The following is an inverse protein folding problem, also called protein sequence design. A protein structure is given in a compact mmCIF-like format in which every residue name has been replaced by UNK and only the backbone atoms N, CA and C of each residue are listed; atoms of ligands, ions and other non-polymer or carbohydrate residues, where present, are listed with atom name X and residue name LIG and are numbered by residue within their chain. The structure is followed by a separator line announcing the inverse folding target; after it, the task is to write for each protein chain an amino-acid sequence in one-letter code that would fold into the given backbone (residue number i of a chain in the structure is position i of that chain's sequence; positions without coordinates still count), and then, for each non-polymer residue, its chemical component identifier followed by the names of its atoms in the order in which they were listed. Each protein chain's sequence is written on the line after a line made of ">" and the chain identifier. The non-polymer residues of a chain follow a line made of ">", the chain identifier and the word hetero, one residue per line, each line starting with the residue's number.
data_IF_090229826298
#
_entry.id   IF_090229826298
#
_cell.length_a   1.000
_cell.length_b   1.000
_cell.length_c   1.000
_cell.angle_alpha   90.00
_cell.angle_beta   90.00
_cell.angle_gamma   90.00
#
_symmetry.space_group_name_H-M   'P 1'
#
loop_
_entity.id
_entity.type
_entity.pdbx_description
1 polymer ?
#
# COMPACT_ATOMS: atom_id res chain seq x y z
N UNK A 1 -10.21 0.90 -26.87
CA UNK A 1 -9.47 0.66 -26.18
C UNK A 1 -10.14 -0.63 -25.02
N UNK A 2 -10.73 -2.11 -25.47
CA UNK A 2 -11.39 -2.97 -25.26
C UNK A 2 -11.30 -4.06 -25.08
N UNK A 3 -9.99 -4.13 -24.62
CA UNK A 3 -9.18 -5.38 -24.27
C UNK A 3 -9.62 -5.48 -22.60
N UNK A 4 -10.86 -6.93 -22.24
CA UNK A 4 -11.38 -6.92 -20.96
C UNK A 4 -10.29 -7.46 -19.92
N UNK A 5 -9.23 -7.96 -20.24
CA UNK A 5 -8.22 -8.19 -19.26
C UNK A 5 -7.15 -7.15 -18.72
N UNK A 6 -7.15 -6.73 -20.18
CA UNK A 6 -6.29 -4.66 -19.42
C UNK A 6 -6.88 -3.90 -18.31
N UNK A 7 -8.12 -3.61 -19.07
CA UNK A 7 -9.18 -3.23 -17.83
C UNK A 7 -9.41 -3.69 -16.38
N UNK A 8 -9.32 -4.98 -16.46
CA UNK A 8 -9.44 -5.92 -14.95
C UNK A 8 -8.24 -5.79 -14.21
N UNK A 9 -6.94 -5.42 -14.56
CA UNK A 9 -5.72 -5.80 -14.61
C UNK A 9 -5.53 -4.11 -13.71
N UNK A 10 -6.22 -2.46 -14.61
CA UNK A 10 -5.91 -1.42 -14.19
C UNK A 10 -7.02 -1.26 -12.75
N UNK A 11 -8.26 -1.76 -12.68
CA UNK A 11 -9.05 -2.09 -11.56
C UNK A 11 -8.16 -2.58 -10.51
N UNK A 12 -7.77 -3.54 -11.07
CA UNK A 12 -7.28 -4.67 -9.17
C UNK A 12 -5.79 -3.80 -9.10
N UNK A 13 -4.88 -3.19 -9.78
CA UNK A 13 -3.76 -2.84 -9.38
C UNK A 13 -4.29 -0.91 -8.87
N UNK A 14 -5.44 -0.70 -8.93
CA UNK A 14 -5.93 0.55 -8.53
C UNK A 14 -5.94 0.14 -7.18
N UNK A 15 -7.28 -0.73 -6.84
CA UNK A 15 -7.53 -1.17 -5.55
C UNK A 15 -6.03 -1.64 -4.76
N UNK A 16 -5.36 -2.62 -5.43
CA UNK A 16 -4.23 -2.60 -4.60
C UNK A 16 -3.58 -1.68 -3.97
N UNK A 17 -3.23 -0.86 -4.61
CA UNK A 17 -2.64 0.77 -4.79
C UNK A 17 -2.96 1.63 -3.50
N UNK A 18 -4.21 1.54 -4.08
CA UNK A 18 -5.66 2.41 -2.71
C UNK A 18 -5.23 1.41 -1.11
N UNK A 19 -5.55 0.36 -0.92
CA UNK A 19 -5.34 -0.20 -0.21
C UNK A 19 -3.89 -0.31 0.69
N UNK A 20 -3.27 -0.56 -0.10
CA UNK A 20 -1.53 -0.17 0.38
C UNK A 20 -1.49 1.00 0.98
N UNK A 21 -1.85 1.87 0.10
CA UNK A 21 -1.80 3.68 0.53
C UNK A 21 -2.20 3.45 1.80
N UNK A 22 -3.28 3.50 2.00
CA UNK A 22 -4.28 3.85 3.05
C UNK A 22 -3.66 3.19 4.48
N UNK A 23 -2.78 1.96 4.21
CA UNK A 23 -2.84 0.75 5.46
C UNK A 23 -1.60 1.55 6.06
N UNK A 24 -0.09 1.70 5.12
CA UNK A 24 1.06 2.60 5.44
C UNK A 24 0.76 3.89 6.09
N UNK A 25 -0.70 4.81 5.58
CA UNK A 25 -0.84 5.97 6.20
C UNK A 25 -1.01 5.96 7.53
N UNK A 26 -2.09 4.88 8.01
CA UNK A 26 -2.66 4.53 8.94
C UNK A 26 -1.63 3.76 9.90
N UNK A 27 -0.27 3.23 9.51
CA UNK A 27 0.61 2.85 10.05
C UNK A 27 1.27 4.18 10.75
N UNK A 28 1.27 5.04 9.71
CA UNK A 28 2.32 6.41 9.96
C UNK A 28 1.64 7.11 11.22
N UNK A 29 0.40 7.89 10.96
CA UNK A 29 -0.50 8.21 11.69
C UNK A 29 -0.99 7.15 13.58
N UNK A 30 -0.83 5.88 13.49
CA UNK A 30 -0.90 5.46 14.88
C UNK A 30 0.79 5.42 15.29
N UNK A 31 1.53 6.05 14.54
CA UNK A 31 2.44 6.10 15.71
C UNK A 31 2.98 7.80 15.75
N UNK A 32 2.02 8.41 15.25
CA UNK A 32 2.06 10.13 15.55
C UNK A 32 2.68 11.03 14.64
N UNK A 33 2.92 9.73 13.61
CA UNK A 33 4.03 10.45 12.50
C UNK A 33 2.78 10.96 11.28
N UNK A 34 3.75 12.34 10.76
CA UNK A 34 2.85 13.10 9.48
C UNK A 34 3.42 12.52 8.40
N UNK A 35 2.68 12.39 7.25
CA UNK A 35 3.02 11.81 6.07
C UNK A 35 2.97 12.97 4.25
N UNK A 36 3.42 12.42 3.78
CA UNK A 36 3.11 13.41 2.66
C UNK A 36 2.07 13.64 1.92
N UNK A 37 1.51 14.68 1.00
CA UNK A 37 0.06 14.07 0.19
C UNK A 37 0.49 13.82 -0.92
N UNK A 38 1.72 12.50 -0.89
CA UNK A 38 2.00 11.55 -1.46
C UNK A 38 0.80 10.41 -1.76
N UNK A 39 0.46 9.86 -3.02
CA UNK A 39 0.56 8.78 -3.81
C UNK A 39 1.40 7.45 -3.64
N UNK A 40 3.29 8.00 -3.57
CA UNK A 40 3.94 7.38 -3.78
C UNK A 40 4.19 6.29 -2.70
N UNK A 41 3.80 5.36 -2.98
CA UNK A 41 4.36 4.08 -1.69
C UNK A 41 5.97 3.71 -1.42
N UNK A 42 6.68 4.36 -2.25
CA UNK A 42 8.16 3.47 -1.56
C UNK A 42 8.37 4.83 -0.60
N UNK A 43 7.64 6.52 -0.74
CA UNK A 43 8.23 7.47 0.02
C UNK A 43 7.63 7.23 1.31
N UNK A 44 6.23 6.39 1.44
CA UNK A 44 5.87 6.20 2.81
C UNK A 44 6.48 4.67 3.13
N UNK A 45 6.69 3.78 2.42
CA UNK A 45 7.24 2.78 2.88
C UNK A 45 8.95 3.47 3.45
N UNK A 46 9.67 4.35 3.37
CA UNK A 46 10.90 4.87 3.52
C UNK A 46 10.67 5.51 5.11
N UNK A 47 9.88 6.37 5.13
CA UNK A 47 9.59 6.67 6.13
C UNK A 47 9.51 5.60 7.47
N UNK A 48 8.82 4.33 7.28
CA UNK A 48 8.18 3.30 8.18
C UNK A 48 9.88 3.00 8.56
N UNK A 49 10.86 2.59 7.85
CA UNK A 49 11.83 2.02 7.26
C UNK A 49 12.84 2.30 8.75
N UNK A 50 12.78 3.66 8.75
CA UNK A 50 13.92 4.33 10.21
C UNK A 50 13.08 3.50 11.32
N UNK A 51 12.41 2.82 11.44
CA UNK A 51 11.53 2.49 13.06
C UNK A 51 11.70 0.79 12.94
N UNK A 52 10.76 0.84 11.94
CA UNK A 52 10.10 -0.54 11.61
C UNK A 52 11.18 -1.72 10.29
N UNK A 53 12.14 -1.88 10.98
CA UNK A 53 13.26 -2.91 9.53
C UNK A 53 12.52 -3.88 9.26
N UNK A 54 11.17 -4.37 9.90
CA UNK A 54 10.46 -5.28 9.29
C UNK A 54 9.50 -4.84 7.86
N UNK A 55 9.32 -3.38 7.63
CA UNK A 55 8.53 -3.60 6.53
C UNK A 55 8.73 -3.71 5.38
N UNK A 56 10.35 -3.27 4.96
CA UNK A 56 11.24 -3.83 3.75
C UNK A 56 10.65 -5.06 3.34
N UNK A 57 9.41 -6.41 3.92
CA UNK A 57 8.87 -7.42 3.33
C UNK A 57 7.89 -6.76 2.33
N UNK A 58 7.46 -5.42 2.73
CA UNK A 58 6.20 -4.76 1.57
C UNK A 58 7.10 -4.08 0.33
N UNK A 59 8.31 -3.75 -0.32
CA UNK A 59 9.22 -3.90 -0.85
C UNK A 59 8.07 -3.83 -2.70
N UNK A 60 7.87 -5.43 -2.56
CA UNK A 60 7.24 -5.94 -3.69
C UNK A 60 5.66 -4.68 -3.81
N UNK A 61 5.07 -3.99 -3.42
CA UNK A 61 3.97 -3.26 -3.22
C UNK A 61 4.13 -1.97 -4.03
N UNK A 62 5.10 -1.28 -3.79
CA UNK A 62 5.95 -0.36 -4.57
C UNK A 62 5.44 -0.55 -6.29
N UNK A 63 5.46 -1.57 -6.84
CA UNK A 63 5.35 -1.63 -8.06
C UNK A 63 3.59 -1.16 -8.44
N UNK A 64 2.89 -1.18 -7.60
CA UNK A 64 1.80 -0.83 -7.66
C UNK A 64 1.03 0.88 -7.40
N UNK A 65 2.40 1.33 -7.13
CA UNK A 65 2.33 3.29 -7.23
C UNK A 65 1.93 4.12 -9.13
N UNK A 66 2.54 3.19 -9.98
CA UNK A 66 2.06 3.70 -10.86
C UNK A 66 0.20 3.08 -11.30
N UNK A 67 -0.60 2.58 -10.33
CA UNK A 67 -1.81 2.41 -10.49
C UNK A 67 -3.10 3.83 -9.42
N UNK A 68 -1.76 4.30 -8.90
CA UNK A 68 -2.52 5.51 -7.97
C UNK A 68 -3.37 6.66 -8.73
N UNK A 69 -3.35 6.73 -9.59
CA UNK A 69 -3.84 7.26 -10.98
C UNK A 69 -4.96 6.36 -11.97
N UNK A 70 -6.29 6.81 -11.72
CA UNK A 70 -7.05 5.98 -12.65
C UNK A 70 -7.61 6.26 -13.95
N UNK A 71 -5.99 6.68 -14.09
CA UNK A 71 -6.10 7.21 -15.83
C UNK A 71 -4.07 6.86 -16.57
N UNK A 72 -4.22 5.55 -16.48
CA UNK A 72 -3.10 4.92 -17.51
C UNK A 72 -3.32 5.68 -18.83
N UNK A 73 -2.77 5.90 -19.48
CA UNK A 73 -3.31 6.04 -20.92
C UNK A 73 -2.18 4.75 -21.33
N UNK A 74 -3.71 3.65 -22.12
CA UNK A 74 -2.90 2.33 -22.81
C UNK A 74 -1.77 2.38 -23.52
N UNK A 75 -1.41 3.55 -23.85
CA UNK A 75 -0.43 3.69 -24.70
C UNK A 75 1.23 3.56 -24.60
N UNK A 76 1.48 3.68 -23.38
CA UNK A 76 3.38 3.51 -23.22
C UNK A 76 3.63 2.02 -22.03
N UNK A 77 3.44 0.66 -22.26
CA UNK A 77 3.68 -0.23 -22.03
C UNK A 77 3.13 -1.35 -22.22
N UNK A 78 4.19 -1.95 -23.95
CA UNK A 78 4.09 -3.14 -24.78
C UNK A 78 4.55 -4.33 -23.82
N UNK A 79 5.12 -4.22 -22.33
CA UNK A 79 5.71 -5.30 -22.06
C UNK A 79 5.37 -5.11 -20.37
N UNK A 80 3.91 -5.13 -19.80
CA UNK A 80 3.72 -5.44 -18.36
C UNK A 80 2.99 -6.54 -18.64
N UNK A 81 3.71 -7.41 -17.63
CA UNK A 81 3.45 -8.99 -17.36
C UNK A 81 2.25 -8.45 -16.78
N UNK A 82 1.44 -9.76 -16.46
CA UNK A 82 -0.20 -9.41 -16.21
C UNK A 82 0.61 -9.59 -14.61
N UNK A 83 -0.31 -8.93 -13.66
CA UNK A 83 -0.34 -8.40 -12.52
C UNK A 83 -0.08 -10.07 -11.40
N UNK A 84 0.04 -10.40 -10.91
CA UNK A 84 0.15 -11.66 -9.59
C UNK A 84 -0.68 -11.14 -8.19
N UNK A 85 -1.79 -11.43 -8.82
CA UNK A 85 -3.21 -10.82 -8.19
C UNK A 85 -3.07 -11.69 -6.37
N UNK A 86 -2.90 -13.57 -6.39
CA UNK A 86 -2.61 -13.99 -5.50
C UNK A 86 -1.38 -13.12 -4.33
N UNK A 87 -0.07 -12.96 -5.07
CA UNK A 87 0.99 -12.75 -4.71
C UNK A 87 0.32 -11.27 -3.30
N UNK A 88 0.15 -10.40 -4.66
CA UNK A 88 -0.38 -8.99 -4.40
C UNK A 88 -1.85 -9.11 -3.00
N UNK A 89 -2.59 -9.79 -3.40
CA UNK A 89 -3.76 -10.01 -2.05
C UNK A 89 -2.72 -10.51 -0.57
N UNK A 90 -2.01 -11.64 -0.84
CA UNK A 90 -1.01 -12.12 0.27
C UNK A 90 -0.38 -10.97 0.89
N UNK A 91 0.47 -10.25 0.58
CA UNK A 91 1.18 -8.77 0.75
C UNK A 91 0.42 -7.67 1.55
N UNK A 92 -0.96 -7.74 0.87
CA UNK A 92 -2.19 -6.62 0.91
C UNK A 92 -2.96 -6.80 2.87
N UNK A 93 -2.85 -8.24 2.47
CA UNK A 93 -3.66 -8.92 3.71
C UNK A 93 -2.54 -8.95 4.71
N UNK A 94 -1.07 -9.88 4.85
CA UNK A 94 -0.24 -9.30 5.29
C UNK A 94 -0.35 -7.61 6.34
N UNK A 95 0.07 -6.77 5.23
CA UNK A 95 0.01 -5.42 5.96
C UNK A 95 -1.05 -5.07 6.39
N UNK A 96 -1.84 -5.49 6.51
CA UNK A 96 -3.46 -4.96 7.02
C UNK A 96 -3.16 -5.97 8.28
N UNK A 97 -3.08 -6.85 8.72
CA UNK A 97 -2.79 -7.68 9.91
C UNK A 97 -1.42 -6.82 10.97
N UNK A 98 -0.39 -6.51 9.98
CA UNK A 98 0.38 -5.72 11.09
C UNK A 98 0.10 -4.57 11.33
N UNK A 99 -1.06 -3.24 10.37
CA UNK A 99 -1.45 -2.24 10.88
C UNK A 99 -2.92 -2.82 12.11
N UNK A 100 -3.36 -3.64 11.91
CA UNK A 100 -4.66 -4.17 13.24
C UNK A 100 -4.20 -4.31 14.05
N UNK A 101 -2.70 -5.32 14.45
CA UNK A 101 -2.03 -5.01 15.83
C UNK A 101 -1.49 -4.23 16.63
N UNK A 102 -0.91 -2.86 15.55
CA UNK A 102 0.05 -2.01 16.08
C UNK A 102 -1.47 -0.57 16.46
N UNK A 103 -2.34 -0.42 15.79
CA UNK A 103 -3.92 0.03 16.28
C UNK A 103 -4.24 -0.26 17.34
N UNK A 104 -4.42 -2.11 17.97
CA UNK A 104 -5.23 -1.97 19.06
C UNK A 104 -4.11 -2.36 20.04
N UNK A 105 -2.71 -2.66 19.81
CA UNK A 105 -1.55 -1.70 20.86
C UNK A 105 -1.93 -0.18 21.32
N UNK A 106 -2.14 0.38 20.43
CA UNK A 106 -1.59 1.88 20.85
C UNK A 106 -3.21 2.44 21.11
N UNK A 107 -4.40 1.82 21.30
CA UNK A 107 -5.42 1.95 22.23
C UNK A 107 -5.51 1.11 23.91
N UNK A 108 -4.45 0.16 24.02
CA UNK A 108 -4.43 0.18 25.04
C UNK A 108 -3.35 1.34 26.26
N UNK A 109 -2.59 1.75 25.24
CA UNK A 109 -1.50 2.70 25.65
C UNK A 109 -2.11 4.17 26.04
N UNK A 110 -3.47 4.11 25.41
CA UNK A 110 -3.82 5.78 25.85
C UNK A 110 -5.01 5.46 27.21
N UNK A 111 -5.01 4.27 27.89
CA UNK A 111 -6.20 4.29 28.67
C UNK A 111 -5.50 4.02 29.91
N UNK A 112 -4.19 4.92 30.32
CA UNK A 112 -3.95 5.09 31.50
C UNK A 112 -3.23 6.23 31.79
N UNK A 113 -4.50 7.70 31.72
CA UNK A 113 -4.21 8.87 32.91
C UNK A 113 -4.54 8.55 34.27
N UNK A 114 -3.49 9.13 35.20
CA UNK A 114 -3.87 9.72 36.62
C UNK A 114 -4.85 10.16 36.87
#
# INVERSE_FOLDING_TARGET
>A
MDDPGTFADEIFGFHTQQATEKLLKAWLAARGETYPLSHDLATLLDLLKANEPDIDRFDALVEYTPYAVRLRSAATDPGSCALDRPQAIEQVEALLAAVRRRLADAESEDGCEP
#
